data_IF_937635263824
#
_entry.id   IF_937635263824
#
_cell.length_a   1.000
_cell.length_b   1.000
_cell.length_c   1.000
_cell.angle_alpha   90.00
_cell.angle_beta   90.00
_cell.angle_gamma   90.00
#
_symmetry.space_group_name_H-M   'P 1'
#
loop_
_entity.id
_entity.type
_entity.pdbx_description
1 polymer ?
#
# COMPACT_ATOMS: atom_id res chain seq x y z
N UNK A 1 -13.19 -7.16 16.31
CA UNK A 1 -13.37 -8.24 16.60
C UNK A 1 -11.84 -9.02 16.26
N UNK A 2 -11.08 -9.91 16.59
CA UNK A 2 -9.66 -10.71 15.58
C UNK A 2 -10.32 -12.16 15.80
N UNK A 3 -9.48 -12.40 14.23
CA UNK A 3 -9.15 -13.33 14.52
C UNK A 3 -8.03 -13.64 13.66
N UNK A 4 -8.14 -15.03 13.97
CA UNK A 4 -6.67 -16.20 13.56
C UNK A 4 -6.97 -16.97 12.74
N UNK A 5 -6.58 -16.85 11.35
CA UNK A 5 -6.97 -18.23 10.20
C UNK A 5 -5.67 -18.71 9.74
N UNK A 6 -5.72 -19.56 9.72
CA UNK A 6 -5.19 -21.19 9.50
C UNK A 6 -4.46 -21.79 8.27
N UNK A 7 -6.49 -22.22 8.14
CA UNK A 7 -6.80 -22.66 6.76
C UNK A 7 -7.98 -22.35 6.11
N UNK A 8 -7.75 -22.77 4.83
CA UNK A 8 -8.35 -22.11 3.90
C UNK A 8 -10.52 -22.07 4.36
N UNK A 9 -10.64 -23.09 4.68
CA UNK A 9 -11.98 -23.88 5.49
C UNK A 9 -12.86 -22.37 6.36
N UNK A 10 -11.71 -21.93 7.11
CA UNK A 10 -11.81 -20.70 8.01
C UNK A 10 -12.08 -19.79 7.70
N UNK A 11 -11.35 -19.37 6.62
CA UNK A 11 -11.12 -17.99 5.52
C UNK A 11 -12.74 -18.05 5.19
N UNK A 12 -13.11 -18.97 4.40
CA UNK A 12 -14.56 -19.21 3.79
C UNK A 12 -15.78 -18.95 4.35
N UNK A 13 -15.89 -19.80 5.75
CA UNK A 13 -16.90 -19.53 6.87
C UNK A 13 -16.91 -18.30 7.56
N UNK A 14 -15.36 -17.69 7.47
CA UNK A 14 -15.55 -16.33 8.24
C UNK A 14 -16.50 -15.20 7.01
N UNK A 15 -16.36 -15.50 5.50
CA UNK A 15 -16.24 -14.38 4.44
C UNK A 15 -17.95 -14.57 4.87
N UNK A 16 -18.17 -15.78 4.77
CA UNK A 16 -19.79 -15.86 4.93
C UNK A 16 -20.42 -15.31 6.34
N UNK A 17 -19.84 -15.50 7.49
CA UNK A 17 -20.25 -14.67 8.39
C UNK A 17 -19.98 -13.45 8.92
N UNK A 18 -19.13 -12.95 7.83
CA UNK A 18 -18.89 -11.28 7.72
C UNK A 18 -20.22 -10.78 6.99
N UNK A 19 -20.40 -11.44 6.04
CA UNK A 19 -21.86 -11.13 5.27
C UNK A 19 -22.94 -10.73 6.24
N UNK A 20 -23.28 -11.21 7.25
CA UNK A 20 -23.95 -11.09 7.82
C UNK A 20 -23.89 -9.62 8.66
N UNK A 21 -22.76 -9.19 8.87
CA UNK A 21 -22.23 -8.43 9.42
C UNK A 21 -21.55 -7.00 9.21
N UNK A 22 -22.16 -6.53 8.13
CA UNK A 22 -20.94 -5.79 7.00
C UNK A 22 -20.96 -4.22 7.87
N UNK A 23 -21.20 -4.28 8.93
CA UNK A 23 -20.99 -3.14 9.59
C UNK A 23 -20.17 -3.11 10.89
N UNK A 24 -19.75 -3.92 11.40
CA UNK A 24 -18.89 -4.43 12.25
C UNK A 24 -17.20 -3.98 12.09
N UNK A 25 -16.90 -3.74 12.90
CA UNK A 25 -14.97 -3.66 13.18
C UNK A 25 -14.52 -4.89 13.24
N UNK A 26 -13.78 -5.36 12.09
CA UNK A 26 -12.87 -7.02 12.09
C UNK A 26 -11.46 -6.73 12.20
N UNK A 27 -10.75 -7.14 12.52
CA UNK A 27 -9.25 -7.66 12.43
C UNK A 27 -8.65 -9.01 11.99
N UNK A 28 -8.25 -9.34 11.23
CA UNK A 28 -7.79 -10.65 10.95
C UNK A 28 -6.29 -10.59 10.69
N UNK A 29 -5.67 -12.27 10.84
CA UNK A 29 -4.15 -12.60 10.84
C UNK A 29 -4.24 -13.92 9.90
N UNK A 30 -3.58 -13.80 8.67
CA UNK A 30 -3.75 -14.71 8.07
C UNK A 30 -2.46 -15.58 7.86
N UNK A 31 -2.14 -16.69 8.23
CA UNK A 31 -1.11 -17.80 8.57
C UNK A 31 -0.68 -18.38 7.02
N UNK A 32 -1.83 -18.20 6.73
CA UNK A 32 -1.19 -18.51 4.65
C UNK A 32 -1.63 -18.12 3.75
N UNK A 33 -1.47 -18.15 2.45
CA UNK A 33 -1.63 -17.73 1.62
C UNK A 33 -2.85 -18.24 0.95
N UNK A 34 -3.99 -17.51 0.83
CA UNK A 34 -4.90 -18.21 0.09
C UNK A 34 -4.86 -17.75 -1.42
N UNK A 35 -5.81 -17.89 -2.28
CA UNK A 35 -5.52 -17.67 -3.68
C UNK A 35 -5.96 -16.21 -3.82
N UNK A 36 -5.61 -15.84 -4.81
CA UNK A 36 -5.72 -13.96 -5.08
C UNK A 36 -7.09 -13.86 -5.23
N UNK A 37 -8.24 -14.62 -5.51
CA UNK A 37 -9.58 -13.99 -5.42
C UNK A 37 -10.10 -14.59 -4.08
N UNK A 38 -9.29 -15.47 -3.56
CA UNK A 38 -10.68 -15.36 -2.17
C UNK A 38 -9.53 -14.24 -1.13
N UNK A 39 -8.46 -13.96 -1.46
CA UNK A 39 -7.92 -12.96 -0.79
C UNK A 39 -8.60 -11.35 -1.08
N UNK A 40 -8.79 -11.00 -2.18
CA UNK A 40 -9.72 -10.05 -2.78
C UNK A 40 -11.01 -10.16 -2.25
N UNK A 41 -11.83 -11.35 -1.86
CA UNK A 41 -13.26 -11.59 -1.54
C UNK A 41 -13.27 -10.94 -0.02
N UNK A 42 -12.39 -11.26 0.73
CA UNK A 42 -12.07 -10.73 1.94
C UNK A 42 -12.83 -8.87 1.78
N UNK A 43 -13.96 -8.85 2.71
CA UNK A 43 -14.48 -7.72 2.73
C UNK A 43 -13.95 -6.36 3.61
N UNK A 44 -13.49 -4.78 3.00
CA UNK A 44 -12.78 -4.12 4.14
C UNK A 44 -12.69 -4.46 5.33
N UNK A 45 -11.83 -4.56 6.01
CA UNK A 45 -11.34 -4.52 7.46
C UNK A 45 -10.51 -3.39 7.74
N UNK A 46 -10.88 -3.39 9.51
CA UNK A 46 -10.17 -2.43 10.27
C UNK A 46 -8.38 -2.79 10.26
N UNK A 47 -8.06 -4.12 9.88
CA UNK A 47 -6.95 -3.79 10.03
C UNK A 47 -6.78 -5.86 9.72
N UNK A 48 -5.95 -6.02 8.18
CA UNK A 48 -5.62 -7.51 8.02
C UNK A 48 -3.99 -7.96 8.33
N UNK A 49 -3.51 -8.79 9.15
CA UNK A 49 -2.30 -9.07 8.55
C UNK A 49 -1.95 -9.92 8.19
N UNK A 50 -1.09 -10.55 6.89
CA UNK A 50 -0.45 -11.31 6.44
C UNK A 50 0.91 -11.89 6.60
N UNK A 51 0.94 -13.03 7.29
CA UNK A 51 2.00 -13.85 7.28
C UNK A 51 2.83 -14.02 5.83
N UNK A 52 2.54 -14.74 4.90
CA UNK A 52 2.92 -15.22 3.67
C UNK A 52 3.79 -14.33 3.06
N UNK A 53 4.28 -14.32 2.34
CA UNK A 53 4.87 -13.40 0.94
C UNK A 53 3.47 -13.07 0.09
N UNK A 54 3.08 -12.35 -0.33
CA UNK A 54 2.16 -11.56 -1.17
C UNK A 54 2.97 -11.32 -2.47
N UNK A 55 2.88 -11.29 -3.52
CA UNK A 55 3.30 -10.77 -5.10
C UNK A 55 2.62 -9.08 -5.07
N UNK A 56 3.62 -8.06 -5.58
CA UNK A 56 3.12 -6.50 -5.57
C UNK A 56 1.96 -6.46 -6.29
N UNK A 57 1.56 -7.18 -7.26
CA UNK A 57 0.49 -7.03 -7.97
C UNK A 57 -1.01 -7.38 -7.04
N UNK A 58 -1.07 -8.72 -6.26
CA UNK A 58 -1.97 -8.67 -5.17
C UNK A 58 -1.54 -7.92 -4.22
N UNK A 59 -0.73 -7.58 -3.25
CA UNK A 59 -0.58 -6.16 -2.89
C UNK A 59 -1.06 -4.89 -2.99
N UNK A 60 -1.02 -4.51 -4.28
CA UNK A 60 -1.72 -3.39 -4.87
C UNK A 60 -3.33 -3.37 -4.45
N UNK A 61 -3.97 -4.35 -5.21
CA UNK A 61 -5.34 -4.84 -5.00
C UNK A 61 -5.69 -4.58 -3.65
N UNK A 62 -4.78 -5.39 -2.45
CA UNK A 62 -5.69 -5.07 -1.19
C UNK A 62 -5.43 -3.95 -0.53
N UNK A 63 -4.28 -2.96 -0.86
CA UNK A 63 -3.97 -1.76 -0.54
C UNK A 63 -5.42 -0.49 -1.27
N UNK A 64 -5.77 -0.96 -2.26
CA UNK A 64 -6.99 -0.51 -2.56
C UNK A 64 -8.54 -0.46 -1.77
N UNK A 65 -7.90 -2.07 -1.06
CA UNK A 65 -9.57 -2.48 -0.22
C UNK A 65 -9.55 -2.11 1.27
N UNK A 66 -7.81 -2.41 1.78
CA UNK A 66 -8.01 -2.34 3.06
C UNK A 66 -6.98 -0.88 3.73
N UNK A 67 -7.45 -0.11 4.52
CA UNK A 67 -6.76 0.87 5.00
C UNK A 67 -5.62 0.56 5.88
N UNK A 68 -5.33 -0.38 5.99
CA UNK A 68 -4.35 -0.91 7.06
C UNK A 68 -3.93 -2.38 7.33
N UNK A 69 -2.91 -2.01 6.49
CA UNK A 69 -2.38 -3.98 6.22
C UNK A 69 -1.00 -3.54 7.16
N UNK A 70 -0.65 -5.46 7.06
CA UNK A 70 0.46 -5.68 8.60
C UNK A 70 0.81 -6.36 7.72
N UNK A 71 2.34 -6.65 6.73
CA UNK A 71 2.82 -7.72 6.26
C UNK A 71 4.23 -8.14 6.89
N UNK A 72 3.69 -9.37 7.51
CA UNK A 72 4.85 -9.64 8.68
C UNK A 72 6.09 -10.12 7.86
N UNK A 73 5.84 -10.84 6.57
CA UNK A 73 7.03 -11.94 5.75
C UNK A 73 7.82 -10.50 5.63
N UNK A 74 9.51 -10.47 6.03
CA UNK A 74 10.38 -9.34 5.22
C UNK A 74 11.09 -10.81 3.94
N UNK A 75 10.78 -9.62 2.99
CA UNK A 75 11.30 -10.70 1.45
C UNK A 75 11.56 -9.68 0.95
N UNK A 76 10.78 -9.41 -0.08
CA UNK A 76 11.36 -8.93 -1.70
C UNK A 76 10.35 -7.70 -1.96
N UNK A 77 9.87 -6.93 -1.35
CA UNK A 77 9.29 -5.60 -1.27
C UNK A 77 10.25 -4.65 -1.69
N UNK A 78 11.30 -5.05 -1.16
CA UNK A 78 12.80 -4.01 -1.39
C UNK A 78 12.92 -3.36 -3.41
N UNK A 79 13.02 -4.44 -3.82
CA UNK A 79 13.24 -3.83 -5.36
C UNK A 79 11.91 -3.41 -6.09
N UNK A 80 10.68 -3.53 -5.25
CA UNK A 80 9.53 -2.63 -6.00
C UNK A 80 8.58 -1.74 -4.85
N UNK A 81 9.53 -1.04 -3.94
CA UNK A 81 8.88 -0.15 -3.15
C UNK A 81 8.47 1.62 -4.28
N UNK A 82 9.77 1.45 -5.42
CA UNK A 82 9.50 3.09 -6.19
C UNK A 82 7.83 2.54 -6.86
N UNK A 83 7.60 1.13 -6.96
CA UNK A 83 6.23 0.92 -7.48
C UNK A 83 5.29 1.61 -6.47
N UNK A 84 5.82 0.83 -4.94
CA UNK A 84 4.35 0.84 -4.04
C UNK A 84 4.30 2.28 -3.98
N UNK A 85 5.25 3.18 -3.83
CA UNK A 85 5.55 5.02 -3.17
C UNK A 85 4.67 5.58 -4.78
N UNK A 86 4.94 5.07 -5.77
CA UNK A 86 4.40 5.67 -6.85
C UNK A 86 2.99 5.37 -6.76
N UNK A 87 2.28 4.60 -6.44
CA UNK A 87 1.04 4.24 -6.93
C UNK A 87 0.28 4.93 -5.60
N UNK A 88 1.09 4.76 -4.11
CA UNK A 88 0.56 5.33 -3.27
C UNK A 88 0.46 6.90 -3.22
N UNK A 89 1.46 7.50 -4.42
CA UNK A 89 1.22 8.90 -3.85
C UNK A 89 0.54 9.80 -4.85
N UNK A 90 -0.09 8.63 -5.63
CA UNK A 90 -1.59 9.01 -6.48
C UNK A 90 -2.49 8.88 -5.95
N UNK A 91 -2.58 8.10 -4.72
CA UNK A 91 -4.05 8.15 -3.63
C UNK A 91 -3.62 8.74 -2.78
N UNK A 92 -5.22 9.38 -2.14
CA UNK A 92 -5.33 10.32 -1.61
C UNK A 92 -6.33 9.49 -0.59
N UNK A 93 -5.95 8.53 0.07
CA UNK A 93 -6.62 8.09 1.13
C UNK A 93 -5.44 7.51 1.85
N UNK A 94 -5.66 8.60 3.23
CA UNK A 94 -4.81 8.06 4.29
C UNK A 94 -4.78 6.13 5.09
N UNK A 95 -3.37 5.82 4.71
CA UNK A 95 -2.81 4.42 5.03
C UNK A 95 -2.11 4.31 6.05
N UNK A 96 -1.85 3.53 7.17
CA UNK A 96 -1.30 3.23 7.78
C UNK A 96 -0.50 1.89 7.21
N UNK A 97 1.14 1.78 7.00
CA UNK A 97 1.70 0.99 7.02
C UNK A 97 2.44 0.29 7.69
N UNK A 98 2.73 -0.55 8.41
CA UNK A 98 3.74 -1.60 8.85
C UNK A 98 4.42 -2.06 8.65
N UNK A 99 6.21 -1.62 8.37
CA UNK A 99 7.39 -2.07 7.61
C UNK A 99 7.81 -2.28 8.93
N UNK A 100 8.50 -3.59 9.24
CA UNK A 100 9.73 -3.89 10.04
C UNK A 100 11.29 -3.25 8.97
N UNK A 101 10.92 -3.57 7.63
CA UNK A 101 12.29 -3.31 7.08
C UNK A 101 12.54 -2.23 5.94
N UNK A 102 11.84 -1.15 6.58
CA UNK A 102 11.65 0.01 6.33
C UNK A 102 12.93 0.79 6.22
N UNK A 103 13.35 0.69 7.27
CA UNK A 103 14.86 1.33 8.02
C UNK A 103 16.05 0.38 6.91
N UNK A 104 15.82 -0.56 6.10
CA UNK A 104 16.80 -0.89 5.18
C UNK A 104 16.18 -0.82 3.58
N UNK A 105 15.23 -0.55 2.98
CA UNK A 105 15.02 0.15 1.98
C UNK A 105 15.79 1.56 2.10
N UNK A 106 15.72 2.52 2.93
CA UNK A 106 15.76 3.75 2.95
C UNK A 106 17.55 3.60 2.81
N UNK A 107 18.32 2.74 4.08
CA UNK A 107 19.54 2.60 3.69
C UNK A 107 20.00 2.60 2.24
N UNK A 108 19.52 1.82 1.45
CA UNK A 108 19.80 1.34 0.17
C UNK A 108 19.81 2.51 -0.66
N UNK A 109 18.60 3.22 -0.45
CA UNK A 109 18.75 4.67 -1.31
C UNK A 109 19.51 5.70 -0.52
N UNK A 110 20.30 5.61 0.32
CA UNK A 110 21.55 6.46 0.55
C UNK A 110 20.65 7.56 2.50
N UNK A 111 19.47 6.91 2.40
CA UNK A 111 19.44 7.52 3.75
C UNK A 111 20.19 7.03 5.31
N UNK A 112 20.75 7.68 6.04
CA UNK A 112 21.21 7.40 7.21
C UNK A 112 20.65 8.07 8.09
N UNK A 113 21.39 7.59 9.52
CA UNK A 113 21.28 8.32 10.97
C UNK A 113 22.01 10.03 10.58
N UNK A 114 22.78 9.88 9.25
CA UNK A 114 23.64 11.60 9.59
C UNK A 114 22.06 12.52 8.55
N UNK A 115 21.56 11.57 7.99
CA UNK A 115 20.56 12.50 6.85
C UNK A 115 19.93 13.48 7.67
N UNK A 116 19.95 14.38 6.96
CA UNK A 116 18.99 15.54 7.20
C UNK A 116 18.11 16.69 6.91
N UNK A 117 17.47 17.05 6.88
CA UNK A 117 16.27 17.94 6.70
C UNK A 117 16.81 18.70 5.39
N UNK A 118 16.28 18.33 3.93
CA UNK A 118 17.29 18.99 2.71
C UNK A 118 18.16 18.38 2.30
N UNK A 119 18.48 17.10 2.69
CA UNK A 119 19.29 16.23 2.06
C UNK A 119 18.46 15.50 0.94
N UNK A 120 19.28 15.30 -0.11
CA UNK A 120 19.06 14.44 -1.58
C UNK A 120 19.43 13.02 -1.26
N UNK A 121 18.55 12.15 -1.15
CA UNK A 121 18.77 10.47 -1.30
C UNK A 121 18.33 9.57 -2.60
N UNK A 122 19.40 9.57 -3.44
CA UNK A 122 19.09 9.31 -4.78
C UNK A 122 18.38 9.79 -4.98
N UNK A 123 16.55 9.64 -5.25
CA UNK A 123 15.24 10.44 -6.13
C UNK A 123 14.19 11.19 -4.85
N UNK A 124 14.78 10.98 -3.51
CA UNK A 124 13.92 11.64 -1.98
C UNK A 124 14.94 12.60 -1.94
N UNK A 125 14.00 13.75 -1.30
CA UNK A 125 14.27 14.44 -0.60
C UNK A 125 14.21 14.11 0.84
N UNK A 126 14.43 14.48 2.32
CA UNK A 126 14.62 13.98 3.32
C UNK A 126 14.01 15.42 3.72
N UNK A 127 12.80 15.49 4.49
CA UNK A 127 12.06 16.59 5.06
C UNK A 127 11.98 16.69 6.45
N UNK A 128 11.50 17.28 6.75
CA UNK A 128 11.17 17.69 8.38
C UNK A 128 9.85 16.98 8.56
N UNK A 129 9.23 15.84 9.51
CA UNK A 129 7.94 15.49 9.42
C UNK A 129 7.02 17.02 9.96
N UNK A 130 7.33 17.73 10.82
CA UNK A 130 6.74 19.04 10.97
C UNK A 130 6.41 19.98 10.15
N UNK A 131 7.05 19.97 9.34
CA UNK A 131 6.51 20.43 8.06
C UNK A 131 6.34 20.24 6.76
N UNK A 132 5.77 19.36 6.98
CA UNK A 132 4.80 18.06 6.00
C UNK A 132 3.61 18.95 6.24
N UNK A 133 3.00 19.02 7.61
CA UNK A 133 1.81 19.30 8.20
C UNK A 133 1.67 20.73 7.78
N UNK A 134 2.44 21.38 7.14
CA UNK A 134 1.68 22.90 6.76
C UNK A 134 2.30 23.24 5.70
N UNK A 135 2.44 21.68 4.46
CA UNK A 135 2.09 22.54 3.18
C UNK A 135 1.19 22.20 2.01
N UNK A 136 1.15 23.22 1.89
CA UNK A 136 -0.59 23.17 1.26
C UNK A 136 0.19 22.43 -0.28
N UNK A 137 -0.70 21.46 -0.77
CA UNK A 137 -0.57 20.24 -1.79
C UNK A 137 0.06 21.13 -2.97
N UNK A 138 1.25 20.78 -3.33
CA UNK A 138 1.93 21.99 -4.37
C UNK A 138 0.95 21.70 -5.00
N UNK A 139 0.37 22.63 -5.88
CA UNK A 139 -0.13 23.04 -7.63
C UNK A 139 1.18 22.65 -8.39
N UNK A 140 1.26 21.67 -9.31
CA UNK A 140 1.87 21.35 -10.07
C UNK A 140 2.19 22.75 -10.54
N UNK A 141 3.52 23.25 -10.33
CA UNK A 141 4.31 24.73 -11.17
C UNK A 141 4.24 24.06 -12.24
N UNK A 142 3.74 25.23 -13.61
CA UNK A 142 3.68 24.87 -15.12
C UNK A 142 4.59 25.23 -15.55
N UNK A 143 5.43 24.01 -16.19
CA UNK A 143 6.94 23.80 -16.86
C UNK A 143 6.51 24.58 -17.89
N UNK A 144 7.53 25.92 -17.83
CA UNK A 144 8.05 26.73 -19.11
C UNK A 144 9.01 25.99 -19.78
N UNK A 145 7.98 24.91 -20.90
CA UNK A 145 8.35 24.74 -22.02
C UNK A 145 7.11 23.74 -22.47
N UNK A 146 6.45 23.71 -23.43
CA UNK A 146 5.41 23.44 -24.02
C UNK A 146 5.76 24.07 -25.61
N UNK A 147 5.82 23.32 -26.71
CA UNK A 147 4.99 22.86 -27.61
C UNK A 147 4.56 21.49 -27.63
N UNK A 148 3.44 20.88 -27.84
CA UNK A 148 2.22 20.75 -29.23
C UNK A 148 2.02 18.72 -28.53
N UNK A 149 0.37 19.27 -28.84
CA UNK A 149 0.04 17.90 -28.60
C UNK A 149 -0.23 16.95 -29.35
N UNK A 150 -0.06 15.51 -29.21
CA UNK A 150 -0.52 14.31 -30.38
C UNK A 150 -0.85 13.49 -29.29
N UNK A 151 -1.78 12.09 -29.76
CA UNK A 151 -3.09 12.37 -29.70
C UNK A 151 -4.02 11.05 -28.76
N UNK A 152 -4.92 11.19 -28.29
CA UNK A 152 -5.46 10.02 -27.63
C UNK A 152 -5.02 8.76 -27.53
N UNK A 153 -4.86 7.51 -26.53
CA UNK A 153 -5.07 6.54 -26.17
C UNK A 153 -5.15 6.29 -24.80
N UNK A 154 -6.24 6.74 -24.27
CA UNK A 154 -7.21 5.86 -23.41
C UNK A 154 -8.55 5.96 -23.94
N UNK A 155 -8.54 4.41 -24.21
CA UNK A 155 -10.22 3.99 -24.71
C UNK A 155 -10.04 2.39 -24.56
N UNK A 156 -9.25 2.01 -23.30
CA UNK A 156 -9.19 0.26 -23.50
C UNK A 156 -9.50 -0.04 -21.82
N UNK A 157 -10.09 0.37 -20.85
CA UNK A 157 -10.22 0.35 -19.55
C UNK A 157 -12.00 0.93 -19.30
N UNK A 158 -12.56 0.68 -20.44
CA UNK A 158 -14.05 0.44 -19.83
C UNK A 158 -14.87 -0.34 -20.25
N UNK A 159 -14.22 -1.85 -19.91
CA UNK A 159 -15.76 -2.83 -20.02
C UNK A 159 -15.19 -3.74 -19.04
N UNK A 160 -15.96 -4.32 -18.14
CA UNK A 160 -15.87 -5.83 -17.46
C UNK A 160 -15.34 -6.53 -17.00
#
# INVERSE_FOLDING_TARGET
MFFEIKFETQLTSLIQLLENFPNSKYAMSLGFLPDTEALLAIPPMESIRIIPKVNSETFFKLLAIHKNIDFAAPGNFLDEWDDILLIMSADSCERTLQMREISKWLRNIGVTEFSSAGDVCGEFEVTNARQCLLMPARQASPSRNDPTPLPELLDSYRSI
#
